data_IF_588753858628
#
_entry.id   IF_588753858628
#
_cell.length_a   1.000
_cell.length_b   1.000
_cell.length_c   1.000
_cell.angle_alpha   90.00
_cell.angle_beta   90.00
_cell.angle_gamma   90.00
#
_symmetry.space_group_name_H-M   'P 1'
#
loop_
_entity.id
_entity.type
_entity.pdbx_description
1 polymer ?
#
# COMPACT_ATOMS: atom_id res chain seq x y z
N UNK A 1 -44.55 -20.55 -6.74
CA UNK A 1 -43.32 -19.30 -6.00
C UNK A 1 -42.30 -19.11 -7.16
N UNK A 2 -42.40 -18.61 -8.10
CA UNK A 2 -40.83 -18.65 -9.20
C UNK A 2 -39.84 -18.08 -8.82
N UNK A 3 -38.29 -19.01 -8.49
CA UNK A 3 -37.53 -17.99 -8.49
C UNK A 3 -36.46 -17.12 -9.18
N UNK A 4 -36.60 -16.19 -8.70
CA UNK A 4 -36.25 -15.16 -9.96
C UNK A 4 -34.25 -14.91 -10.30
N UNK A 5 -34.57 -15.11 -11.83
CA UNK A 5 -32.81 -15.58 -11.80
C UNK A 5 -32.15 -14.41 -11.46
N UNK A 6 -30.97 -14.51 -10.97
CA UNK A 6 -30.15 -13.48 -10.60
C UNK A 6 -29.46 -12.58 -12.14
N UNK A 7 -29.55 -11.78 -12.00
CA UNK A 7 -28.96 -10.73 -13.37
C UNK A 7 -27.60 -11.75 -13.05
N UNK A 8 -27.79 -12.09 -14.91
CA UNK A 8 -26.33 -12.33 -15.37
C UNK A 8 -25.52 -10.64 -15.54
N UNK A 9 -24.57 -10.31 -15.00
CA UNK A 9 -23.55 -9.61 -14.98
C UNK A 9 -23.31 -9.74 -16.75
N UNK A 10 -23.90 -9.32 -17.21
CA UNK A 10 -23.33 -9.58 -18.98
C UNK A 10 -22.25 -8.12 -19.18
N UNK A 11 -20.63 -9.00 -18.27
CA UNK A 11 -19.28 -8.15 -18.50
C UNK A 11 -19.09 -7.99 -20.29
N UNK A 12 -19.61 -6.78 -20.60
CA UNK A 12 -19.10 -5.98 -21.59
C UNK A 12 -17.69 -5.76 -21.77
N UNK A 13 -16.99 -5.50 -23.00
CA UNK A 13 -15.85 -5.85 -24.02
C UNK A 13 -15.29 -4.73 -22.65
N UNK A 14 -15.71 -3.60 -23.13
CA UNK A 14 -15.48 -2.42 -21.67
C UNK A 14 -14.69 -2.51 -20.30
N UNK A 15 -15.75 -3.29 -20.18
CA UNK A 15 -15.53 -3.65 -18.33
C UNK A 15 -14.42 -4.54 -18.30
N UNK A 16 -14.01 -5.76 -19.10
CA UNK A 16 -13.01 -6.65 -18.95
C UNK A 16 -11.96 -6.15 -19.85
N UNK A 17 -12.07 -4.99 -20.70
CA UNK A 17 -10.81 -4.38 -20.96
C UNK A 17 -9.96 -3.26 -19.49
N UNK A 18 -11.25 -2.83 -19.07
CA UNK A 18 -11.08 -1.86 -17.46
C UNK A 18 -10.05 -2.72 -16.89
N UNK A 19 -10.73 -4.10 -16.69
CA UNK A 19 -10.32 -4.85 -15.09
C UNK A 19 -8.61 -5.23 -15.97
N UNK A 20 -8.35 -5.60 -16.98
CA UNK A 20 -7.37 -5.78 -17.23
C UNK A 20 -5.73 -4.73 -17.64
N UNK A 21 -6.71 -3.73 -17.83
CA UNK A 21 -5.74 -2.73 -17.72
C UNK A 21 -5.06 -1.98 -16.10
N UNK A 22 -6.42 -2.01 -14.98
CA UNK A 22 -6.27 -1.93 -13.58
C UNK A 22 -5.42 -2.93 -13.27
N UNK A 23 -5.37 -4.64 -13.53
CA UNK A 23 -4.39 -5.64 -13.24
C UNK A 23 -3.18 -5.46 -13.77
N UNK A 24 -2.59 -4.70 -14.59
CA UNK A 24 -1.70 -4.60 -15.39
C UNK A 24 -0.91 -3.48 -14.83
N UNK A 25 -1.73 -2.20 -14.11
CA UNK A 25 -1.65 -1.03 -13.69
C UNK A 25 -0.99 -1.56 -12.10
N UNK A 26 -1.50 -2.12 -11.52
CA UNK A 26 -1.56 -2.64 -9.75
C UNK A 26 -0.54 -3.61 -9.82
N UNK A 27 -0.22 -4.73 -10.92
CA UNK A 27 1.25 -5.63 -10.97
C UNK A 27 2.26 -5.00 -11.17
N UNK A 28 2.03 -3.91 -12.02
CA UNK A 28 3.65 -3.35 -12.25
C UNK A 28 4.67 -2.97 -11.21
N UNK A 29 5.81 -3.14 -11.41
CA UNK A 29 6.60 -3.07 -10.24
C UNK A 29 7.20 -1.92 -9.89
N UNK A 30 6.99 -0.88 -10.48
CA UNK A 30 6.95 0.32 -10.33
C UNK A 30 6.47 0.99 -9.21
N UNK A 31 4.47 0.78 -9.45
CA UNK A 31 3.50 0.98 -8.95
C UNK A 31 3.70 0.15 -7.53
N UNK A 32 3.95 -1.38 -7.53
CA UNK A 32 4.15 -2.10 -5.76
C UNK A 32 5.52 -1.37 -5.39
N UNK A 33 6.56 -1.22 -5.75
CA UNK A 33 7.47 -0.60 -5.41
C UNK A 33 7.53 0.90 -4.46
N UNK A 34 6.27 1.60 -5.41
CA UNK A 34 5.82 2.78 -4.51
C UNK A 34 5.17 2.40 -3.97
N UNK A 35 4.65 1.51 -3.99
CA UNK A 35 3.34 1.29 -2.35
C UNK A 35 3.94 1.09 -1.30
N UNK A 36 5.28 -0.15 -1.70
CA UNK A 36 5.82 -0.52 0.01
C UNK A 36 6.45 0.90 0.42
N UNK A 37 6.84 1.27 -0.47
CA UNK A 37 7.29 2.93 0.12
C UNK A 37 6.08 3.55 0.98
N UNK A 38 5.50 3.44 0.47
CA UNK A 38 4.08 4.35 1.19
C UNK A 38 3.77 3.43 2.81
N UNK A 39 3.61 2.25 2.76
CA UNK A 39 3.67 1.22 3.95
C UNK A 39 4.76 2.02 4.65
N UNK A 40 5.76 2.07 4.52
CA UNK A 40 6.92 2.09 5.08
C UNK A 40 7.26 3.66 5.38
N UNK A 41 6.43 4.50 4.84
CA UNK A 41 6.45 5.91 5.52
C UNK A 41 5.37 5.99 6.58
N UNK A 42 4.22 5.38 5.88
CA UNK A 42 2.80 5.41 7.32
C UNK A 42 3.10 4.48 8.23
N UNK A 43 3.92 3.31 8.29
CA UNK A 43 4.54 2.54 9.69
C UNK A 43 5.04 3.55 10.36
N UNK A 44 6.02 5.21 10.16
CA UNK A 44 6.55 5.95 10.97
C UNK A 44 5.55 6.76 11.21
N UNK A 45 5.29 7.10 10.31
CA UNK A 45 4.27 8.45 10.67
C UNK A 45 2.69 8.58 11.25
N UNK A 46 2.55 7.12 10.94
CA UNK A 46 0.71 6.83 11.47
C UNK A 46 1.22 7.03 12.77
N UNK A 47 1.44 6.46 13.61
CA UNK A 47 1.73 6.44 15.51
C UNK A 47 1.57 7.83 15.71
N UNK A 48 2.92 8.23 14.85
CA UNK A 48 3.02 9.95 15.31
C UNK A 48 1.90 11.06 14.67
N UNK A 49 1.12 10.66 13.97
CA UNK A 49 0.03 11.58 13.47
C UNK A 49 -1.22 11.26 14.22
N UNK A 50 -1.23 10.03 14.58
CA UNK A 50 -2.37 9.43 16.25
C UNK A 50 -2.01 10.37 17.40
N UNK A 51 -1.30 10.55 17.33
CA UNK A 51 -0.32 10.49 18.77
C UNK A 51 -0.27 12.80 18.76
N UNK A 52 0.06 13.34 17.11
CA UNK A 52 -0.29 14.47 17.41
C UNK A 52 -1.70 15.79 17.80
N UNK A 53 -2.41 14.32 17.08
CA UNK A 53 -3.81 14.68 17.30
C UNK A 53 -4.60 14.08 18.69
N UNK A 54 -3.97 13.64 19.49
CA UNK A 54 -4.32 13.07 20.70
C UNK A 54 -4.67 14.64 21.33
N UNK A 55 -6.16 14.28 22.74
CA UNK A 55 -6.35 15.32 23.42
C UNK A 55 -5.00 15.23 24.78
N UNK A 56 -4.77 13.56 25.19
CA UNK A 56 -3.22 13.88 25.56
C UNK A 56 -1.71 14.41 25.17
N UNK A 57 -1.49 14.52 23.59
CA UNK A 57 -0.28 15.60 23.18
C UNK A 57 0.31 16.17 24.09
N UNK A 58 1.69 16.13 24.42
CA UNK A 58 2.36 17.21 25.15
C UNK A 58 3.50 17.81 23.89
N UNK A 59 3.78 18.94 24.12
CA UNK A 59 4.58 19.66 23.07
C UNK A 59 5.92 19.26 23.12
N UNK A 60 6.56 18.95 24.27
CA UNK A 60 8.09 18.24 24.11
C UNK A 60 8.55 16.77 23.61
N UNK A 61 7.47 16.16 24.36
CA UNK A 61 7.12 14.49 23.78
C UNK A 61 6.70 14.96 22.32
N UNK A 62 5.64 15.51 21.47
CA UNK A 62 6.05 15.69 20.47
C UNK A 62 7.05 16.46 19.71
N UNK A 63 7.82 17.10 20.10
CA UNK A 63 8.63 17.62 19.55
C UNK A 63 9.90 16.34 19.21
N UNK A 64 10.10 15.64 20.53
CA UNK A 64 10.94 14.19 20.27
C UNK A 64 10.24 13.23 19.12
N UNK A 65 9.18 12.74 18.97
CA UNK A 65 8.82 11.93 18.31
C UNK A 65 8.84 12.40 17.02
N UNK A 66 8.55 14.04 16.42
CA UNK A 66 8.99 14.53 15.23
C UNK A 66 10.34 14.44 14.64
N UNK A 67 10.79 14.80 15.34
CA UNK A 67 12.66 14.49 15.41
C UNK A 67 12.70 13.17 15.11
N UNK A 68 12.52 12.15 16.14
CA UNK A 68 12.81 10.48 15.94
C UNK A 68 12.53 9.95 14.89
N UNK A 69 10.95 10.49 14.31
CA UNK A 69 10.52 10.41 12.88
C UNK A 69 11.38 10.70 11.41
N UNK A 70 11.63 11.76 11.75
CA UNK A 70 12.78 12.35 10.68
C UNK A 70 14.21 11.66 10.37
N UNK A 71 14.36 11.08 11.61
CA UNK A 71 15.48 10.09 11.49
C UNK A 71 15.36 9.31 10.97
N UNK A 72 14.55 8.54 11.60
CA UNK A 72 13.80 7.18 11.31
C UNK A 72 13.49 6.69 9.67
N UNK A 73 12.93 8.11 9.14
CA UNK A 73 12.67 8.23 7.55
C UNK A 73 13.92 8.40 6.40
N UNK A 74 14.88 9.20 7.27
CA UNK A 74 16.57 9.16 6.57
C UNK A 74 17.35 8.19 6.64
N UNK A 75 16.69 7.13 8.20
CA UNK A 75 17.58 5.73 7.96
C UNK A 75 16.99 5.24 6.60
N UNK A 76 15.62 4.97 6.89
CA UNK A 76 14.79 3.75 5.45
C UNK A 76 15.08 4.57 4.67
N UNK A 77 15.28 5.72 3.82
CA UNK A 77 15.97 6.27 2.75
C UNK A 77 17.18 5.94 2.06
N UNK A 78 17.74 5.51 3.25
CA UNK A 78 19.37 5.23 2.79
C UNK A 78 19.83 3.88 3.11
N UNK A 79 18.18 2.75 3.74
CA UNK A 79 18.47 1.57 3.26
C UNK A 79 16.81 0.83 2.49
N UNK A 80 17.02 1.10 1.06
CA UNK A 80 15.71 0.85 0.40
C UNK A 80 15.81 -0.50 0.03
N UNK A 81 16.94 -1.31 0.18
CA UNK A 81 16.82 -2.78 -0.04
C UNK A 81 16.18 -3.67 0.34
N UNK A 82 15.92 -3.70 1.70
CA UNK A 82 14.48 -4.01 2.42
C UNK A 82 12.92 -4.12 1.56
N UNK A 83 12.78 -2.80 1.26
CA UNK A 83 11.61 -2.06 0.35
C UNK A 83 11.87 -2.76 -1.18
N UNK A 84 12.69 -3.02 -1.98
CA UNK A 84 12.93 -3.49 -2.70
C UNK A 84 12.66 -5.19 -2.66
N UNK A 85 13.17 -5.93 -1.91
CA UNK A 85 13.09 -7.61 -1.41
C UNK A 85 11.57 -7.60 -1.28
N UNK A 86 10.64 -6.85 -0.48
CA UNK A 86 9.19 -6.74 -0.44
C UNK A 86 8.28 -6.83 -1.41
N UNK A 87 8.77 -5.38 -1.90
CA UNK A 87 8.10 -5.61 -3.64
C UNK A 87 8.27 -6.78 -4.51
N UNK A 88 9.96 -7.67 -4.56
CA UNK A 88 10.23 -8.74 -5.18
C UNK A 88 9.27 -9.65 -5.18
N UNK A 89 9.40 -10.16 -3.57
CA UNK A 89 8.58 -11.00 -3.04
C UNK A 89 7.02 -11.21 -2.97
N UNK A 90 6.23 -9.96 -3.24
CA UNK A 90 4.90 -9.87 -3.70
C UNK A 90 4.65 -9.94 -5.00
N UNK A 91 5.45 -9.53 -6.18
CA UNK A 91 5.81 -9.97 -7.24
C UNK A 91 6.04 -11.75 -7.66
N UNK A 92 6.37 -12.10 -7.09
CA UNK A 92 6.96 -13.80 -6.85
C UNK A 92 5.60 -14.33 -6.53
N UNK A 93 5.23 -13.80 -5.56
CA UNK A 93 3.68 -14.57 -5.25
C UNK A 93 2.51 -14.44 -5.66
N UNK A 94 2.26 -12.81 -6.70
CA UNK A 94 1.46 -12.33 -7.46
C UNK A 94 1.45 -13.66 -8.34
N UNK A 95 2.58 -13.98 -9.34
CA UNK A 95 2.66 -14.37 -10.16
C UNK A 95 2.25 -15.88 -9.85
N UNK A 96 2.24 -16.22 -8.83
CA UNK A 96 2.28 -17.74 -8.16
C UNK A 96 0.38 -18.30 -7.74
N UNK A 97 0.23 -17.03 -7.61
CA UNK A 97 -1.37 -17.24 -6.79
C UNK A 97 -2.69 -16.73 -7.92
N UNK A 98 -2.33 -15.50 -8.57
CA UNK A 98 -3.05 -14.80 -9.89
C UNK A 98 -3.06 -16.09 -11.23
N UNK A 99 -1.79 -17.36 -11.42
CA UNK A 99 -1.51 -17.44 -12.53
C UNK A 99 -1.38 -16.67 -13.68
N UNK A 100 -0.34 -15.90 -13.39
CA UNK A 100 -0.09 -14.87 -14.14
C UNK A 100 1.04 -15.28 -14.80
#
# INVERSE_FOLDING_TARGET
>A
MARAAQPSFKSTPDIRGKAETMKNTLLNFSTILTAYTYIRIFSITGPLSTYLQSKSMDLITAKNLVDGALEHLKKVSRNMEWIKLSAESFVIWAYTELDL
#
